data_IF_950503712514
#
_entry.id   IF_950503712514
#
_cell.length_a   1.000
_cell.length_b   1.000
_cell.length_c   1.000
_cell.angle_alpha   90.00
_cell.angle_beta   90.00
_cell.angle_gamma   90.00
#
_symmetry.space_group_name_H-M   'P 1'
#
loop_
_entity.id
_entity.type
_entity.pdbx_description
1 polymer ?
#
# COMPACT_ATOMS: atom_id res chain seq x y z
N UNK A 1 -9.38 4.82 33.94
CA UNK A 1 -8.01 4.22 33.24
C UNK A 1 -8.80 3.35 32.30
N UNK A 2 -8.71 3.82 31.02
CA UNK A 2 -8.92 3.20 30.26
C UNK A 2 -8.15 1.62 30.15
N UNK A 3 -8.19 0.48 30.22
CA UNK A 3 -7.93 -0.68 29.88
C UNK A 3 -6.75 -0.68 28.52
N UNK A 4 -5.61 -0.58 28.58
CA UNK A 4 -4.91 -0.89 27.45
C UNK A 4 -5.55 -1.77 26.69
N UNK A 5 -5.79 -1.75 25.10
CA UNK A 5 -6.25 -2.41 24.68
C UNK A 5 -4.79 -3.47 24.29
N UNK A 6 -5.12 -4.91 24.38
CA UNK A 6 -3.74 -5.93 23.86
C UNK A 6 -4.29 -6.14 22.60
N UNK A 7 -2.66 -6.20 22.20
CA UNK A 7 -2.64 -6.73 20.25
C UNK A 7 -3.59 -7.78 20.36
N UNK A 8 -3.85 -8.17 19.13
CA UNK A 8 -4.06 -9.35 18.62
C UNK A 8 -3.06 -10.08 18.23
N UNK A 9 -3.28 -11.87 18.41
CA UNK A 9 -2.11 -12.71 17.90
C UNK A 9 -1.45 -12.30 16.72
N UNK A 10 -0.24 -12.42 16.71
CA UNK A 10 0.73 -12.14 15.62
C UNK A 10 1.25 -10.58 15.41
N UNK A 11 0.83 -9.70 16.54
CA UNK A 11 0.91 -7.98 16.33
C UNK A 11 2.19 -8.19 17.12
N UNK A 12 3.23 -7.62 16.88
CA UNK A 12 4.07 -6.87 18.10
C UNK A 12 4.76 -5.69 17.85
N UNK A 13 4.86 -5.20 19.17
CA UNK A 13 5.79 -3.53 19.29
C UNK A 13 6.96 -4.26 20.35
N UNK A 14 8.27 -3.74 19.28
CA UNK A 14 9.51 -4.55 19.72
C UNK A 14 9.76 -3.14 20.68
N UNK A 15 10.21 -3.25 21.75
CA UNK A 15 11.28 -1.84 22.54
C UNK A 15 12.19 -2.07 22.73
N UNK A 16 13.06 -3.29 22.85
CA UNK A 16 14.43 -3.30 22.54
C UNK A 16 14.65 -4.04 21.13
N UNK A 17 16.13 -3.89 20.68
CA UNK A 17 17.00 -4.46 19.70
C UNK A 17 17.45 -6.22 20.16
N UNK A 18 16.97 -6.22 21.13
CA UNK A 18 17.60 -7.99 21.55
C UNK A 18 15.96 -8.69 21.56
N UNK A 19 14.53 -8.71 21.46
CA UNK A 19 13.67 -9.21 21.12
C UNK A 19 13.21 -9.07 19.48
N UNK A 20 14.12 -8.16 19.02
CA UNK A 20 13.63 -8.26 17.44
C UNK A 20 14.47 -9.52 16.82
N UNK A 21 13.51 -10.23 15.65
CA UNK A 21 13.74 -11.32 15.29
C UNK A 21 14.99 -10.66 14.02
N UNK A 22 16.24 -11.63 13.90
CA UNK A 22 17.08 -11.19 12.92
C UNK A 22 16.64 -10.52 11.76
N UNK A 23 15.68 -11.55 11.39
CA UNK A 23 14.94 -10.52 9.83
C UNK A 23 14.56 -9.30 9.77
N UNK A 24 14.07 -9.34 10.81
CA UNK A 24 12.71 -7.80 10.72
C UNK A 24 14.29 -6.60 11.09
N UNK A 25 15.10 -7.03 12.18
CA UNK A 25 16.06 -5.88 12.66
C UNK A 25 16.45 -5.05 11.60
N UNK A 26 17.30 -4.92 10.59
CA UNK A 26 17.31 -3.77 9.75
C UNK A 26 16.32 -2.97 9.54
N UNK A 27 14.63 -2.99 9.67
CA UNK A 27 13.85 -2.20 9.46
C UNK A 27 13.09 -1.80 10.28
N UNK A 28 13.17 -2.64 11.63
CA UNK A 28 12.92 -1.92 13.21
C UNK A 28 14.06 -0.77 13.44
N UNK A 29 15.44 -0.77 13.40
CA UNK A 29 16.39 0.20 13.29
C UNK A 29 15.88 1.24 12.12
N UNK A 30 15.26 1.47 11.48
CA UNK A 30 14.35 1.84 10.71
C UNK A 30 12.80 2.53 10.74
N UNK A 31 12.23 2.20 12.11
CA UNK A 31 11.06 2.32 12.72
C UNK A 31 10.38 3.45 12.86
N UNK A 32 11.50 4.54 13.44
CA UNK A 32 11.12 5.81 12.92
C UNK A 32 10.68 6.65 11.87
N UNK A 33 11.63 5.93 10.43
CA UNK A 33 11.05 6.82 9.38
C UNK A 33 10.06 6.12 8.50
N UNK A 34 9.34 4.96 8.76
CA UNK A 34 8.58 4.42 8.67
C UNK A 34 7.21 4.71 9.26
N UNK A 35 7.46 4.85 10.85
CA UNK A 35 6.37 5.51 11.76
C UNK A 35 7.07 6.38 12.51
N UNK A 36 6.78 7.87 12.18
CA UNK A 36 7.39 8.28 13.59
C UNK A 36 7.05 8.79 14.91
N UNK A 37 5.67 7.78 14.93
CA UNK A 37 5.12 7.57 16.49
C UNK A 37 5.46 6.77 16.90
N UNK A 38 6.07 5.57 16.41
CA UNK A 38 6.60 3.94 16.89
C UNK A 38 6.45 4.29 18.14
N UNK A 39 7.12 4.48 19.24
CA UNK A 39 7.10 4.34 20.60
C UNK A 39 5.69 4.75 21.10
N UNK A 40 4.53 5.45 20.44
CA UNK A 40 3.03 5.98 20.88
C UNK A 40 2.68 4.72 21.18
N UNK A 41 3.04 3.18 20.51
CA UNK A 41 2.27 1.86 21.10
C UNK A 41 1.80 1.25 19.01
N UNK A 42 2.42 1.63 18.47
CA UNK A 42 2.59 1.38 16.72
C UNK A 42 1.91 -0.47 16.98
N UNK A 43 1.30 -0.56 16.34
CA UNK A 43 0.86 -2.01 15.98
C UNK A 43 2.13 -2.89 14.55
N UNK A 44 1.96 -3.38 14.66
CA UNK A 44 2.83 -4.21 13.45
C UNK A 44 2.32 -5.78 13.00
N UNK A 45 2.53 -6.17 12.57
CA UNK A 45 2.91 -7.82 11.91
C UNK A 45 3.55 -7.90 11.59
N UNK A 46 4.57 -9.11 11.43
CA UNK A 46 5.66 -9.62 11.08
C UNK A 46 5.96 -9.41 9.92
N UNK A 47 5.00 -9.52 8.72
CA UNK A 47 4.87 -9.62 7.59
C UNK A 47 5.07 -7.78 6.73
N UNK A 48 4.78 -7.08 7.75
CA UNK A 48 4.07 -5.50 7.39
C UNK A 48 5.56 -5.44 7.80
N UNK A 49 6.47 -5.34 8.17
CA UNK A 49 8.26 -4.70 7.88
C UNK A 49 8.62 -4.83 6.82
N UNK A 50 7.97 -6.37 5.95
CA UNK A 50 8.57 -6.22 4.84
C UNK A 50 7.80 -5.70 3.55
N UNK A 51 6.54 -5.02 3.95
CA UNK A 51 5.78 -4.69 2.73
C UNK A 51 5.03 -5.50 2.06
N UNK A 52 4.87 -6.89 2.76
CA UNK A 52 3.86 -8.13 2.35
C UNK A 52 2.83 -7.98 3.22
N UNK A 53 1.92 -8.71 3.00
CA UNK A 53 0.97 -8.55 3.37
C UNK A 53 0.02 -10.54 2.52
N UNK A 54 0.45 -11.17 4.10
CA UNK A 54 0.12 -12.75 3.14
C UNK A 54 -1.39 -13.07 3.06
N UNK A 55 -2.04 -13.61 2.05
CA UNK A 55 -3.49 -13.35 2.18
C UNK A 55 -4.59 -14.04 3.08
N UNK A 56 -4.52 -15.48 3.56
CA UNK A 56 -5.46 -15.59 4.39
C UNK A 56 -5.16 -15.11 5.89
N UNK A 57 -4.14 -14.88 6.63
CA UNK A 57 -3.57 -14.19 8.05
C UNK A 57 -4.57 -12.67 8.09
N UNK A 58 -4.08 -12.12 6.98
CA UNK A 58 -3.66 -10.56 7.08
C UNK A 58 -5.03 -9.85 7.45
N UNK A 59 -6.12 -10.33 6.85
CA UNK A 59 -7.44 -9.50 6.58
C UNK A 59 -8.43 -8.49 7.65
N UNK A 60 -8.20 -9.50 8.52
CA UNK A 60 -8.44 -8.82 10.33
C UNK A 60 -7.62 -8.28 10.99
N UNK A 61 -6.36 -8.58 11.05
CA UNK A 61 -5.19 -8.56 11.83
C UNK A 61 -4.44 -7.16 11.45
N UNK A 62 -4.48 -7.26 9.88
CA UNK A 62 -3.90 -6.18 9.29
C UNK A 62 -5.50 -4.61 9.53
N UNK A 63 -5.99 -4.79 9.16
CA UNK A 63 -7.09 -3.84 9.41
C UNK A 63 -7.48 -3.83 10.54
N UNK A 64 -7.13 -4.06 11.69
CA UNK A 64 -6.82 -4.23 13.21
C UNK A 64 -5.62 -3.03 13.83
N UNK A 65 -4.25 -3.71 13.46
CA UNK A 65 -3.11 -2.75 13.33
C UNK A 65 -3.67 -1.30 12.53
N UNK A 66 -3.90 -1.35 11.66
CA UNK A 66 -4.28 -0.26 10.80
C UNK A 66 -5.36 0.83 11.51
N UNK A 67 -6.40 0.28 11.92
CA UNK A 67 -7.13 1.13 13.07
C UNK A 67 -6.62 1.72 14.36
N UNK A 68 -5.52 0.88 14.69
CA UNK A 68 -5.12 1.29 16.16
C UNK A 68 -3.83 2.40 15.63
N UNK A 69 -3.16 2.30 15.44
CA UNK A 69 -2.14 2.88 14.65
C UNK A 69 -2.98 4.66 13.78
N UNK A 70 -4.30 4.32 13.04
CA UNK A 70 -5.12 5.40 13.03
C UNK A 70 -5.47 6.02 14.19
N UNK A 71 -5.75 5.49 15.68
CA UNK A 71 -6.22 6.15 16.47
C UNK A 71 -4.96 6.82 17.46
N UNK A 72 -3.38 6.27 16.77
CA UNK A 72 -2.26 6.83 17.73
C UNK A 72 -1.81 8.21 17.05
N UNK A 73 -2.12 8.05 15.77
CA UNK A 73 -1.90 9.29 14.53
C UNK A 73 -3.49 10.09 14.73
N UNK A 74 -4.31 9.71 15.40
CA UNK A 74 -5.55 10.95 15.82
C UNK A 74 -6.29 10.97 14.75
N UNK A 75 -6.52 10.38 13.91
CA UNK A 75 -6.96 10.12 12.10
C UNK A 75 -7.94 9.33 11.81
N UNK A 76 -7.91 8.30 13.52
CA UNK A 76 -9.49 7.35 13.02
C UNK A 76 -10.92 8.15 12.31
N UNK A 77 -10.50 9.38 13.22
CA UNK A 77 -12.59 9.29 12.82
C UNK A 77 -12.77 9.83 11.15
N UNK A 78 -11.73 9.88 10.62
CA UNK A 78 -11.46 10.77 9.02
C UNK A 78 -11.12 9.69 8.34
N UNK A 79 -11.43 8.29 8.88
CA UNK A 79 -11.07 7.05 8.03
C UNK A 79 -12.81 6.00 8.38
N UNK A 80 -13.05 5.59 7.26
CA UNK A 80 -14.02 4.36 7.05
C UNK A 80 -13.62 3.09 7.15
N UNK A 81 -13.81 1.85 7.55
CA UNK A 81 -13.33 1.05 7.37
C UNK A 81 -13.40 0.14 6.83
N UNK A 82 -13.05 -0.94 5.88
CA UNK A 82 -13.57 -2.19 5.01
C UNK A 82 -12.97 -3.15 4.90
N UNK A 83 -13.67 -4.35 5.86
CA UNK A 83 -12.53 -5.44 5.19
C UNK A 83 -13.36 -6.60 3.92
N UNK A 84 -12.80 -6.39 3.09
CA UNK A 84 -13.34 -7.07 1.88
C UNK A 84 -12.67 -6.73 0.32
N UNK A 85 -13.14 -8.17 -0.16
CA UNK A 85 -12.56 -7.30 -1.96
C UNK A 85 -12.57 -5.97 -2.48
N UNK A 86 -11.77 -5.72 -2.72
CA UNK A 86 -11.45 -3.98 -3.24
C UNK A 86 -12.22 -3.66 -4.81
N UNK A 87 -12.49 -4.79 -5.33
CA UNK A 87 -12.98 -5.08 -6.24
C UNK A 87 -14.71 -5.30 -6.59
N UNK A 88 -15.13 -5.78 -5.63
CA UNK A 88 -16.48 -6.13 -5.02
C UNK A 88 -16.73 -5.06 -4.06
N UNK A 89 -15.99 -3.87 -3.16
CA UNK A 89 -16.88 -3.52 -2.35
C UNK A 89 -16.66 -1.91 -2.65
N UNK A 90 -15.76 -1.61 -3.76
CA UNK A 90 -15.43 -0.22 -4.27
C UNK A 90 -16.43 0.62 -4.90
N UNK A 91 -16.89 -0.63 -5.84
CA UNK A 91 -18.07 0.22 -6.76
C UNK A 91 -19.45 -0.30 -6.31
N UNK A 92 -19.58 -1.33 -4.86
CA UNK A 92 -20.79 -0.59 -4.42
C UNK A 92 -21.18 0.57 -3.76
N UNK A 93 -20.47 1.36 -3.20
CA UNK A 93 -19.79 2.36 -2.38
C UNK A 93 -19.57 3.82 -2.68
N UNK A 94 -18.73 3.90 -3.67
CA UNK A 94 -18.49 4.71 -4.54
C UNK A 94 -19.48 4.93 -5.56
N UNK A 95 -20.43 4.12 -5.46
CA UNK A 95 -21.60 5.11 -6.89
C UNK A 95 -22.52 6.19 -5.95
N UNK A 96 -22.06 6.27 -4.63
CA UNK A 96 -22.35 7.68 -4.01
C UNK A 96 -21.64 8.99 -4.20
N UNK A 97 -20.37 8.67 -3.99
CA UNK A 97 -19.34 9.49 -4.31
C UNK A 97 -19.10 9.87 -5.86
N UNK A 98 -19.37 9.08 -6.84
CA UNK A 98 -18.87 9.56 -7.28
C UNK A 98 -17.75 9.90 -8.73
N UNK A 99 -17.85 10.44 -9.66
CA UNK A 99 -16.32 10.72 -10.50
C UNK A 99 -15.73 11.96 -9.35
N UNK A 100 -15.84 12.28 -8.20
CA UNK A 100 -15.31 13.33 -7.24
C UNK A 100 -14.10 12.75 -6.54
N UNK A 101 -14.19 10.80 -6.63
CA UNK A 101 -12.80 10.13 -5.38
C UNK A 101 -11.95 9.99 -6.29
N UNK A 102 -10.61 9.91 -5.45
CA UNK A 102 -9.44 9.14 -6.13
C UNK A 102 -9.53 7.77 -5.49
N UNK A 103 -9.27 7.15 -6.53
CA UNK A 103 -8.44 5.25 -6.12
C UNK A 103 -7.23 5.42 -5.61
N UNK A 104 -6.49 5.28 -4.52
CA UNK A 104 -4.99 4.61 -4.37
C UNK A 104 -5.04 3.38 -4.20
N UNK A 105 -4.27 2.36 -5.28
CA UNK A 105 -3.98 1.22 -5.01
C UNK A 105 -2.64 0.79 -5.12
N UNK A 106 -2.34 0.23 -3.80
CA UNK A 106 -1.46 -0.47 -3.58
C UNK A 106 -1.19 -2.45 -3.79
N UNK A 107 -1.30 -2.66 -4.59
CA UNK A 107 -1.36 -4.46 -5.05
C UNK A 107 -0.37 -4.89 -4.16
N UNK A 108 -0.68 -6.29 -4.23
CA UNK A 108 0.57 -7.27 -3.93
C UNK A 108 0.98 -6.96 -5.38
N UNK A 109 2.69 -7.17 -5.52
CA UNK A 109 2.96 -7.60 -6.84
C UNK A 109 3.84 -8.44 -6.75
N UNK A 110 3.41 -10.12 -6.64
CA UNK A 110 3.78 -11.37 -6.75
C UNK A 110 4.94 -11.98 -5.78
N UNK A 111 5.18 -11.29 -4.91
CA UNK A 111 6.05 -12.21 -3.90
C UNK A 111 8.19 -11.18 -4.16
N UNK A 112 8.86 -11.29 -3.57
CA UNK A 112 9.79 -10.90 -3.47
C UNK A 112 11.13 -10.84 -4.44
N UNK A 113 10.90 -11.94 -5.70
CA UNK A 113 11.16 -12.18 -6.51
C UNK A 113 10.95 -10.70 -8.13
N UNK A 114 10.19 -9.53 -7.36
CA UNK A 114 9.66 -8.64 -8.35
C UNK A 114 11.40 -8.02 -8.50
N UNK A 115 12.30 -8.26 -7.49
CA UNK A 115 13.41 -7.08 -7.00
C UNK A 115 14.58 -7.22 -8.67
N UNK A 116 14.48 -8.74 -8.74
CA UNK A 116 15.30 -9.36 -9.34
C UNK A 116 15.13 -9.04 -11.12
N UNK A 117 14.05 -8.45 -11.48
CA UNK A 117 14.04 -7.67 -12.78
C UNK A 117 14.69 -6.70 -13.35
N UNK A 118 15.57 -6.10 -14.11
CA UNK A 118 15.96 -5.05 -14.67
C UNK A 118 14.86 -4.12 -14.78
N UNK A 119 13.64 -4.44 -15.48
CA UNK A 119 12.47 -4.10 -16.09
C UNK A 119 11.26 -4.99 -15.41
N UNK A 120 10.19 -4.43 -14.79
CA UNK A 120 9.53 -5.65 -14.55
C UNK A 120 8.04 -5.56 -15.07
N UNK A 121 8.06 -6.72 -15.77
CA UNK A 121 6.51 -6.69 -16.44
C UNK A 121 5.34 -6.47 -15.56
N UNK A 122 4.77 -5.41 -15.98
CA UNK A 122 3.69 -5.31 -15.04
C UNK A 122 2.10 -6.52 -15.42
N UNK A 123 2.37 -7.07 -16.71
CA UNK A 123 1.78 -8.44 -17.30
C UNK A 123 1.52 -9.27 -16.23
N UNK A 124 3.05 -9.75 -16.00
CA UNK A 124 3.21 -10.85 -15.30
C UNK A 124 3.35 -11.01 -13.43
N UNK A 125 2.48 -9.80 -13.17
CA UNK A 125 2.12 -8.90 -11.68
C UNK A 125 1.36 -10.14 -10.99
N UNK A 126 1.44 -10.42 -10.04
CA UNK A 126 0.47 -11.43 -9.54
C UNK A 126 -0.16 -10.69 -8.08
N UNK A 127 -1.14 -11.29 -7.19
CA UNK A 127 -2.20 -11.56 -8.05
C UNK A 127 -2.63 -11.02 -9.70
N UNK A 128 -2.36 -9.57 -9.75
CA UNK A 128 -3.69 -9.07 -10.70
C UNK A 128 -2.60 -8.23 -11.51
N UNK A 129 -2.64 -8.23 -12.76
CA UNK A 129 -2.01 -7.24 -13.79
C UNK A 129 -2.47 -6.01 -13.74
N UNK A 130 -1.35 -5.26 -14.62
CA UNK A 130 -1.60 -3.68 -14.38
C UNK A 130 -3.33 -3.43 -15.41
N UNK A 131 -3.36 -4.26 -16.51
CA UNK A 131 -4.40 -4.03 -17.45
C UNK A 131 -5.67 -4.40 -16.38
N UNK A 132 -5.91 -5.27 -15.28
CA UNK A 132 -6.60 -5.51 -14.99
C UNK A 132 -7.14 -4.63 -13.87
N UNK A 133 -5.97 -4.01 -13.04
CA UNK A 133 -5.89 -3.24 -12.19
C UNK A 133 -6.58 -1.61 -12.54
N UNK A 134 -5.67 -1.36 -13.45
CA UNK A 134 -6.24 -0.48 -14.32
C UNK A 134 -8.07 -0.12 -14.51
N UNK A 135 -8.20 -1.12 -15.59
CA UNK A 135 -9.89 -1.20 -16.17
C UNK A 135 -10.55 -0.98 -14.87
N UNK A 136 -10.31 -2.12 -13.36
CA UNK A 136 -11.29 -2.28 -12.51
C UNK A 136 -11.43 -0.68 -12.28
N UNK A 137 -10.26 -0.18 -11.53
CA UNK A 137 -10.49 1.10 -11.05
C UNK A 137 -10.98 2.02 -11.80
N UNK A 138 -10.04 2.54 -13.12
CA UNK A 138 -11.00 3.85 -13.86
C UNK A 138 -11.76 3.36 -14.32
N UNK A 139 -12.76 2.61 -14.92
CA UNK A 139 -14.36 1.89 -14.55
C UNK A 139 -15.47 2.61 -13.41
N UNK A 140 -14.78 3.59 -12.90
CA UNK A 140 -15.01 3.91 -10.76
C UNK A 140 -15.24 4.84 -11.06
N UNK A 141 -13.67 5.60 -11.16
CA UNK A 141 -12.80 6.83 -11.63
C UNK A 141 -12.37 7.27 -12.11
N UNK A 142 -11.85 8.55 -12.92
CA UNK A 142 -11.06 8.58 -13.83
C UNK A 142 -9.57 8.85 -12.84
N UNK A 143 -9.36 9.22 -11.73
CA UNK A 143 -8.07 9.58 -10.85
C UNK A 143 -7.99 8.43 -9.89
N UNK A 144 -6.64 7.43 -10.23
CA UNK A 144 -6.44 6.69 -10.35
C UNK A 144 -4.87 6.87 -10.27
N UNK A 145 -3.92 6.28 -8.75
CA UNK A 145 -2.85 6.16 -8.20
C UNK A 145 -2.50 4.67 -8.23
N UNK A 146 -1.40 4.18 -8.55
CA UNK A 146 -1.08 3.02 -8.27
C UNK A 146 0.34 2.93 -7.95
N UNK A 147 1.06 2.10 -6.72
CA UNK A 147 1.46 1.74 -6.61
C UNK A 147 2.65 0.47 -6.74
N UNK A 148 3.41 1.08 -7.87
CA UNK A 148 4.24 -0.49 -8.20
C UNK A 148 5.44 -0.45 -8.06
N UNK A 149 6.45 -1.49 -8.40
CA UNK A 149 7.69 -2.28 -8.39
C UNK A 149 8.57 -0.71 -8.57
N UNK A 150 9.39 -0.42 -8.69
CA UNK A 150 10.47 0.77 -9.14
C UNK A 150 10.93 0.04 -10.55
N UNK A 151 11.49 -0.87 -10.78
CA UNK A 151 11.71 -1.11 -11.79
C UNK A 151 10.37 -1.53 -13.22
N UNK A 152 8.80 -0.89 -13.17
CA UNK A 152 8.01 -1.20 -13.56
C UNK A 152 8.38 -0.67 -15.26
N UNK A 153 8.05 -1.56 -15.77
CA UNK A 153 8.23 -1.15 -17.70
C UNK A 153 6.64 0.32 -17.54
N UNK A 154 7.93 1.33 -17.55
CA UNK A 154 6.75 2.69 -18.16
C UNK A 154 6.48 2.69 -19.60
N UNK A 155 6.68 1.85 -20.63
CA UNK A 155 6.01 1.59 -21.57
C UNK A 155 4.59 0.69 -21.62
N UNK A 156 4.52 0.20 -20.48
CA UNK A 156 3.49 -0.64 -20.18
C UNK A 156 2.35 0.70 -19.46
N UNK A 157 2.88 1.17 -18.87
CA UNK A 157 2.04 2.53 -18.04
C UNK A 157 1.78 3.32 -19.03
N UNK A 158 2.55 4.05 -20.30
CA UNK A 158 2.11 5.03 -21.30
C UNK A 158 1.18 4.47 -22.24
N UNK A 159 0.79 3.53 -22.42
CA UNK A 159 -0.18 2.67 -23.26
C UNK A 159 -1.52 2.86 -22.22
N UNK A 160 -2.10 2.76 -21.19
CA UNK A 160 -3.00 3.35 -20.67
C UNK A 160 -3.43 5.12 -20.49
N UNK A 161 -2.17 5.94 -20.92
CA UNK A 161 -2.36 6.80 -21.27
C UNK A 161 -3.29 7.19 -22.37
N UNK A 162 -4.42 8.33 -22.49
CA UNK A 162 -5.22 8.94 -23.34
C UNK A 162 -4.34 9.49 -24.45
N UNK A 163 -4.82 9.44 -26.02
CA UNK A 163 -3.75 10.16 -27.10
C UNK A 163 -3.07 11.49 -26.53
N UNK A 164 -1.96 11.80 -26.65
CA UNK A 164 -1.59 13.15 -26.06
C UNK A 164 -1.46 13.05 -24.75
N UNK A 165 -1.82 12.42 -23.77
CA UNK A 165 -1.08 12.80 -22.44
C UNK A 165 -0.34 12.19 -21.99
N UNK A 166 0.38 12.70 -21.09
CA UNK A 166 1.57 12.31 -20.32
C UNK A 166 1.04 11.72 -19.13
N UNK A 167 1.74 10.95 -18.32
CA UNK A 167 1.23 10.00 -17.54
C UNK A 167 2.87 10.58 -16.49
N UNK A 168 1.89 11.40 -15.30
CA UNK A 168 3.36 11.40 -13.72
C UNK A 168 3.45 10.24 -13.26
N UNK A 169 5.11 9.86 -13.18
CA UNK A 169 5.48 8.89 -12.65
C UNK A 169 6.48 9.71 -10.93
N UNK A 170 6.09 9.20 -10.31
CA UNK A 170 7.25 9.90 -8.98
C UNK A 170 7.54 8.38 -8.48
N UNK A 171 9.22 8.42 -8.10
CA UNK A 171 9.54 7.27 -7.41
C UNK A 171 9.65 7.75 -6.09
N UNK A 172 9.28 6.74 -5.10
CA UNK A 172 9.83 7.01 -3.54
C UNK A 172 11.75 6.54 -3.07
N UNK A 173 12.52 7.27 -3.09
CA UNK A 173 13.43 7.52 -2.73
C UNK A 173 13.59 7.22 -1.10
N UNK A 174 14.51 6.30 -0.39
CA UNK A 174 14.65 6.36 0.70
C UNK A 174 16.63 6.01 0.52
N UNK A 175 17.02 6.58 1.45
CA UNK A 175 18.26 7.17 0.97
C UNK A 175 19.03 6.99 -0.28
N UNK A 176 18.86 7.71 -0.73
CA UNK A 176 19.39 7.66 -2.01
C UNK A 176 18.91 6.67 -3.53
N UNK A 177 18.35 5.54 -2.92
CA UNK A 177 17.63 4.38 -3.12
C UNK A 177 16.35 4.51 -3.64
N UNK A 178 16.00 4.47 -5.02
CA UNK A 178 14.21 4.26 -5.38
C UNK A 178 13.83 3.21 -4.89
N UNK A 179 12.50 2.71 -4.09
CA UNK A 179 11.76 1.77 -3.67
C UNK A 179 10.50 0.99 -4.07
N UNK A 180 9.89 2.30 -4.95
CA UNK A 180 8.84 1.86 -5.29
C UNK A 180 8.80 3.06 -6.02
N UNK A 181 7.29 2.96 -7.25
CA UNK A 181 7.08 4.11 -8.23
C UNK A 181 5.51 4.58 -7.55
N UNK A 182 4.97 5.50 -7.98
CA UNK A 182 3.74 5.97 -8.38
C UNK A 182 3.38 6.24 -9.30
N UNK A 183 2.52 5.97 -10.04
CA UNK A 183 1.67 6.47 -11.46
C UNK A 183 0.56 7.26 -11.42
N UNK A 184 0.16 8.23 -11.79
CA UNK A 184 -0.80 8.43 -11.33
C UNK A 184 -1.73 8.94 -12.93
N UNK A 185 -3.16 8.46 -12.76
CA UNK A 185 -3.84 8.47 -13.95
C UNK A 185 -5.01 9.94 -13.90
N UNK A 186 -5.78 10.46 -14.78
CA UNK A 186 -6.57 11.07 -15.18
C UNK A 186 -6.28 12.32 -14.38
N UNK A 187 -6.74 13.42 -14.09
CA UNK A 187 -6.88 15.02 -13.44
C UNK A 187 -5.04 14.81 -12.38
N UNK A 188 -4.77 14.02 -12.18
CA UNK A 188 -3.51 13.89 -11.46
C UNK A 188 -2.63 13.49 -12.17
N UNK A 189 -2.42 13.11 -13.52
CA UNK A 189 -1.40 13.25 -14.04
C UNK A 189 -0.71 14.59 -14.53
N UNK A 190 -1.26 15.52 -14.04
CA UNK A 190 -1.06 16.60 -14.99
C UNK A 190 -0.88 17.84 -13.82
N UNK A 191 0.20 17.70 -13.28
CA UNK A 191 1.12 18.54 -12.15
C UNK A 191 2.53 18.68 -12.43
#
# INVERSE_FOLDING_TARGET
>A
MATAKEPPEGVHHYETAEDVPWEISKYWHQRHNIFSKYDDGIWMTHDAWFGVTPEPVAKTVVLACAKHNAEVYGVAKKIFWICGDAFTEIPKRLKQVGKSAVVFGSPPWGGPTYTDYEVFDLNVMGPYTLPFLYNSFSAITPDVVLYLPRTSDMRQLAKHAKPGEKLKVTHYCMHGASKALCVYFGSLAAT
#
